data_IF_180660093562
#
_entry.id   IF_180660093562
#
_cell.length_a   1.000
_cell.length_b   1.000
_cell.length_c   1.000
_cell.angle_alpha   90.00
_cell.angle_beta   90.00
_cell.angle_gamma   90.00
#
_symmetry.space_group_name_H-M   'P 1'
#
loop_
_entity.id
_entity.type
_entity.pdbx_description
1 polymer ?
#
# COMPACT_ATOMS: atom_id res chain seq x y z
N UNK A 1 -9.99 -1.36 23.26
CA UNK A 1 -9.75 -1.19 21.59
C UNK A 1 -9.81 0.34 21.07
N UNK A 2 -8.95 1.07 21.25
CA UNK A 2 -8.49 2.29 20.78
C UNK A 2 -8.77 2.68 19.26
N UNK A 3 -9.47 3.29 19.30
CA UNK A 3 -9.96 3.76 17.88
C UNK A 3 -8.96 4.79 17.26
N UNK A 4 -8.22 3.76 16.28
CA UNK A 4 -7.16 5.23 15.55
C UNK A 4 -7.66 6.57 15.17
N UNK A 5 -6.94 7.46 15.63
CA UNK A 5 -7.68 9.10 15.52
C UNK A 5 -7.67 9.33 13.89
N UNK A 6 -7.78 10.73 13.27
CA UNK A 6 -7.37 10.96 11.86
C UNK A 6 -6.06 10.95 11.96
N UNK A 7 -5.16 11.59 12.59
CA UNK A 7 -3.86 11.66 12.42
C UNK A 7 -3.18 10.34 11.90
N UNK A 8 -3.61 9.24 12.73
CA UNK A 8 -2.98 8.04 13.19
C UNK A 8 -3.08 7.27 11.34
N UNK A 9 -4.46 7.61 11.66
CA UNK A 9 -5.58 6.82 10.30
C UNK A 9 -4.68 7.34 9.03
N UNK A 10 -4.10 8.87 9.19
CA UNK A 10 -4.07 9.34 7.72
C UNK A 10 -2.13 9.01 7.66
N UNK A 11 -1.66 8.50 9.17
CA UNK A 11 0.11 8.23 8.48
C UNK A 11 -0.54 6.86 8.40
N UNK A 12 -0.92 5.76 8.35
CA UNK A 12 -1.21 4.84 7.16
C UNK A 12 -1.60 4.25 5.90
N UNK A 13 -1.73 6.13 5.34
CA UNK A 13 -2.13 5.91 4.25
C UNK A 13 -1.25 5.37 3.45
N UNK A 14 -0.16 5.81 3.11
CA UNK A 14 1.49 5.20 1.99
C UNK A 14 1.12 3.80 2.10
N UNK A 15 0.99 3.32 3.32
CA UNK A 15 1.20 2.03 3.76
C UNK A 15 0.23 0.85 2.99
N UNK A 16 -1.23 1.26 3.31
CA UNK A 16 -2.38 0.88 3.06
C UNK A 16 -2.11 0.73 1.37
N UNK A 17 -1.64 1.82 0.63
CA UNK A 17 -2.04 1.97 -0.99
C UNK A 17 -0.84 1.24 -1.32
N UNK A 18 0.24 0.92 -0.73
CA UNK A 18 1.47 -0.03 -1.05
C UNK A 18 1.13 -1.01 -0.71
N UNK A 19 0.13 -1.94 0.04
CA UNK A 19 -0.04 -3.00 0.80
C UNK A 19 0.96 -3.51 2.24
N UNK A 20 1.64 -2.35 2.30
CA UNK A 20 2.31 -2.55 3.65
C UNK A 20 2.01 -3.24 4.90
N UNK A 21 0.57 -2.63 5.23
CA UNK A 21 0.07 -2.66 6.16
C UNK A 21 -0.47 -4.26 6.70
N UNK A 22 -0.24 -4.63 8.23
CA UNK A 22 -0.58 -5.88 8.70
C UNK A 22 -1.92 -5.95 8.95
N UNK A 23 -2.34 -7.18 9.16
CA UNK A 23 -4.02 -7.62 9.06
C UNK A 23 -4.81 -6.50 10.11
N UNK A 24 -3.95 -6.16 11.40
CA UNK A 24 -4.51 -5.43 12.00
C UNK A 24 -4.95 -3.82 12.00
N UNK A 25 -3.66 -3.54 10.99
CA UNK A 25 -3.48 -1.97 10.96
C UNK A 25 -4.23 -1.69 9.85
N UNK A 26 -4.80 -2.93 8.80
CA UNK A 26 -5.79 -2.83 7.72
C UNK A 26 -7.26 -2.66 8.44
N UNK A 27 -7.64 -3.46 9.18
CA UNK A 27 -8.78 -3.81 10.16
C UNK A 27 -9.07 -2.23 10.74
N UNK A 28 -7.87 -1.36 11.58
CA UNK A 28 -8.18 -0.49 12.44
C UNK A 28 -8.40 0.66 11.45
N UNK A 29 -7.80 0.92 10.03
CA UNK A 29 -7.63 2.07 9.34
C UNK A 29 -9.03 1.95 8.69
N UNK A 30 -9.64 1.10 8.01
CA UNK A 30 -10.80 0.45 7.42
C UNK A 30 -12.14 1.26 8.50
N UNK A 31 -12.06 0.67 9.59
CA UNK A 31 -13.17 0.89 11.18
C UNK A 31 -13.26 2.63 11.51
N UNK A 32 -11.82 3.04 10.90
CA UNK A 32 -11.97 4.33 11.17
C UNK A 32 -12.65 5.20 9.90
N UNK A 33 -12.22 4.51 8.47
CA UNK A 33 -12.79 5.41 7.20
C UNK A 33 -14.12 5.12 7.31
N UNK A 34 -14.83 4.23 7.80
CA UNK A 34 -16.02 3.62 7.91
C UNK A 34 -17.01 4.96 8.91
N UNK A 35 -16.49 5.39 9.76
CA UNK A 35 -17.21 6.40 11.06
C UNK A 35 -16.55 7.88 10.86
N UNK A 36 -15.62 8.01 9.81
CA UNK A 36 -14.88 9.37 10.12
C UNK A 36 -15.67 10.60 8.92
N UNK A 37 -16.30 11.19 9.22
CA UNK A 37 -16.47 12.11 8.69
C UNK A 37 -15.71 12.76 7.61
N UNK A 38 -14.65 13.11 7.63
CA UNK A 38 -13.89 13.45 6.62
C UNK A 38 -13.00 12.52 6.12
N UNK A 39 -12.33 11.39 6.38
CA UNK A 39 -11.74 10.69 5.99
C UNK A 39 -11.56 9.93 4.83
N UNK A 40 -13.07 9.83 4.47
CA UNK A 40 -13.62 8.80 3.47
C UNK A 40 -13.80 9.66 2.17
N UNK A 41 -13.16 11.38 2.02
CA UNK A 41 -13.07 11.61 0.66
C UNK A 41 -11.95 11.93 0.87
N UNK A 42 -10.70 12.48 1.38
CA UNK A 42 -9.57 11.67 1.40
C UNK A 42 -8.75 10.77 0.83
N UNK A 43 -9.57 9.67 1.22
CA UNK A 43 -9.27 8.43 0.66
C UNK A 43 -9.07 8.25 -0.81
N UNK A 44 -10.56 8.43 -0.71
CA UNK A 44 -11.11 8.49 -2.49
C UNK A 44 -9.73 9.15 -3.13
N UNK A 45 -9.75 10.86 -2.82
CA UNK A 45 -8.84 11.46 -3.76
C UNK A 45 -7.31 10.76 -3.34
N UNK A 46 -6.56 10.03 -2.60
CA UNK A 46 -5.53 9.71 -2.90
C UNK A 46 -5.15 8.29 -3.92
N UNK A 47 -6.41 7.43 -4.10
CA UNK A 47 -6.98 6.18 -4.63
C UNK A 47 -6.57 7.03 -6.07
N UNK A 48 -7.61 8.00 -6.32
CA UNK A 48 -7.96 8.32 -7.46
C UNK A 48 -6.42 9.08 -8.18
N UNK A 49 -5.47 9.82 -7.40
CA UNK A 49 -3.98 10.42 -7.86
C UNK A 49 -3.47 9.19 -8.30
N UNK A 50 -3.20 8.18 -7.00
CA UNK A 50 -2.60 6.33 -7.54
C UNK A 50 -3.09 5.79 -8.73
N UNK A 51 -4.39 6.07 -9.19
CA UNK A 51 -4.77 5.33 -10.56
C UNK A 51 -4.42 6.04 -11.36
N UNK A 52 -4.02 7.64 -11.55
CA UNK A 52 -3.92 7.89 -12.75
C UNK A 52 -2.65 8.24 -12.81
N UNK A 53 -1.64 8.26 -11.81
CA UNK A 53 0.19 8.25 -12.13
C UNK A 53 0.14 6.28 -12.63
N UNK A 54 -0.36 5.67 -11.83
CA UNK A 54 -0.30 4.16 -12.44
C UNK A 54 -0.39 4.12 -13.87
N UNK A 55 -1.86 5.12 -14.50
CA UNK A 55 -2.04 4.78 -16.06
C UNK A 55 -1.53 5.74 -16.83
N UNK A 56 -0.45 6.97 -16.03
CA UNK A 56 -0.01 8.12 -17.22
C UNK A 56 1.37 7.33 -17.43
N UNK A 57 2.32 6.56 -16.24
CA UNK A 57 3.05 5.86 -17.02
C UNK A 57 3.30 4.66 -16.48
N UNK A 58 3.75 3.62 -17.68
CA UNK A 58 4.18 2.05 -16.84
C UNK A 58 5.83 2.33 -16.54
N UNK A 59 5.88 2.12 -15.29
CA UNK A 59 7.13 2.33 -14.95
C UNK A 59 7.97 1.32 -15.87
N UNK A 60 9.16 1.69 -15.83
CA UNK A 60 10.88 1.56 -16.85
C UNK A 60 10.65 -0.15 -16.48
N UNK A 61 10.26 -0.99 -17.02
CA UNK A 61 9.99 -2.38 -16.43
C UNK A 61 11.84 -2.86 -16.07
N UNK A 62 12.03 -3.81 -14.58
CA UNK A 62 13.45 -3.59 -13.83
C UNK A 62 14.24 -3.84 -15.11
N UNK A 63 15.73 -3.84 -15.09
CA UNK A 63 17.13 -4.45 -15.79
C UNK A 63 16.51 -5.82 -16.21
N UNK A 64 16.94 -6.36 -17.08
CA UNK A 64 17.20 -7.75 -17.68
C UNK A 64 18.26 -8.21 -16.28
N UNK A 65 19.38 -7.70 -15.96
CA UNK A 65 20.23 -8.41 -15.15
C UNK A 65 19.38 -8.43 -13.38
N UNK A 66 18.52 -7.79 -13.13
CA UNK A 66 17.77 -7.70 -12.08
C UNK A 66 17.14 -8.61 -11.81
N UNK A 67 16.14 -8.95 -13.11
CA UNK A 67 15.22 -10.03 -13.53
C UNK A 67 15.62 -11.34 -13.12
N UNK A 68 17.28 -11.80 -13.75
CA UNK A 68 17.76 -12.78 -13.73
C UNK A 68 18.28 -13.01 -12.20
N UNK A 69 18.92 -12.20 -12.16
CA UNK A 69 19.41 -12.28 -10.01
C UNK A 69 17.73 -12.85 -9.52
N UNK A 70 16.85 -11.60 -9.92
CA UNK A 70 15.51 -12.61 -8.98
C UNK A 70 15.34 -13.81 -8.95
N UNK A 71 15.36 -14.30 -10.60
CA UNK A 71 14.70 -15.73 -11.09
C UNK A 71 16.26 -16.66 -10.10
N UNK A 72 17.18 -16.40 -10.32
CA UNK A 72 18.18 -17.40 -9.37
C UNK A 72 18.58 -17.44 -8.01
N UNK A 73 17.27 -16.37 -7.45
CA UNK A 73 17.33 -16.70 -6.06
C UNK A 73 16.14 -17.53 -5.94
N UNK A 74 14.88 -17.21 -6.44
CA UNK A 74 13.78 -18.18 -6.18
C UNK A 74 14.50 -19.58 -6.74
N UNK A 75 14.73 -20.02 -7.56
CA UNK A 75 14.90 -21.45 -8.11
C UNK A 75 16.14 -21.79 -7.00
N UNK A 76 17.23 -21.10 -6.59
CA UNK A 76 17.84 -21.67 -5.18
C UNK A 76 16.98 -22.14 -3.93
N UNK A 77 15.47 -21.99 -3.63
CA UNK A 77 14.56 -21.77 -2.54
C UNK A 77 15.45 -21.89 -1.74
N UNK A 78 14.45 -21.24 -0.73
CA UNK A 78 15.13 -20.64 1.02
C UNK A 78 16.27 -21.66 1.29
N UNK A 79 17.39 -21.48 1.14
CA UNK A 79 18.32 -22.31 2.19
C UNK A 79 18.16 -22.75 3.50
N UNK A 80 17.55 -23.47 3.70
CA UNK A 80 17.13 -23.69 5.21
C UNK A 80 18.12 -23.93 6.44
#
# INVERSE_FOLDING_TARGET
MTQLSCAEARALANDLLDGGLTTIERSDIFAHIATCATCPSLYRSLLAVRAALMAASPGSPPSTELRRKIAALIDRGPSG
#
